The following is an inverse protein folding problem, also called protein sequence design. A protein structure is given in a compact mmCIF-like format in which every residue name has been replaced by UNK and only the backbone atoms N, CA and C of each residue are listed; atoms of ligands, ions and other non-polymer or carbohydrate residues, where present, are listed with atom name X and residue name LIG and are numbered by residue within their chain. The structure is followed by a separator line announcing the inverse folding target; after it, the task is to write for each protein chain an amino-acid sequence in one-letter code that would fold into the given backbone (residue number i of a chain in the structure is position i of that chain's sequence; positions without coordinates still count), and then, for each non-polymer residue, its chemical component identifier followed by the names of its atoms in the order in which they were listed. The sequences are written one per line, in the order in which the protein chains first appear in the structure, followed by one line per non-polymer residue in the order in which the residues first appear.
data_IF_373868230481
#
_entry.id   IF_373868230481
#
_cell.length_a   1.000
_cell.length_b   1.000
_cell.length_c   1.000
_cell.angle_alpha   90.00
_cell.angle_beta   90.00
_cell.angle_gamma   90.00
#
_symmetry.space_group_name_H-M   'P 1'
#
loop_
_entity.id
_entity.type
_entity.pdbx_description
1 polymer ?
#
# COMPACT_ATOMS: atom_id res chain seq x y z
N UNK A 1 8.16 -5.34 -7.85
CA UNK A 1 9.36 -5.23 -6.89
C UNK A 1 9.63 -6.08 -6.09
N UNK A 2 10.49 -7.70 -6.41
CA UNK A 2 10.42 -8.93 -5.15
C UNK A 2 12.10 -8.62 -4.42
N UNK A 3 11.74 -9.37 -3.18
CA UNK A 3 12.71 -9.25 -1.97
C UNK A 3 12.43 -8.38 -1.57
N UNK A 4 13.05 -7.89 0.31
CA UNK A 4 12.97 -7.00 1.12
C UNK A 4 13.38 -5.81 1.00
N UNK A 5 15.28 -5.99 0.24
CA UNK A 5 15.76 -4.92 -0.08
C UNK A 5 14.91 -4.32 -1.09
N UNK A 6 15.18 -4.61 -1.98
CA UNK A 6 14.31 -3.38 -3.18
C UNK A 6 12.94 -3.62 -2.92
N UNK A 7 12.22 -3.63 -2.00
CA UNK A 7 11.08 -2.88 -1.48
C UNK A 7 11.31 -2.02 -0.74
N UNK A 8 12.46 -2.45 0.16
CA UNK A 8 13.07 -0.49 1.30
C UNK A 8 13.57 0.16 0.16
N UNK A 9 14.50 0.23 -0.85
CA UNK A 9 14.74 0.54 -1.27
C UNK A 9 13.42 1.83 -2.25
N UNK A 10 12.96 1.14 -2.73
CA UNK A 10 11.51 1.58 -3.52
C UNK A 10 10.55 2.45 -2.38
N UNK A 11 10.52 2.52 -0.95
CA UNK A 11 10.01 2.87 -0.19
C UNK A 11 10.73 4.28 0.40
N UNK A 12 12.07 3.87 0.30
CA UNK A 12 12.77 5.02 0.52
C UNK A 12 12.81 6.46 -0.62
N UNK A 13 13.00 5.89 -1.71
CA UNK A 13 13.04 6.62 -3.25
C UNK A 13 11.37 7.43 -3.21
N UNK A 14 10.26 6.48 -2.50
CA UNK A 14 9.26 7.02 -2.95
C UNK A 14 8.36 8.37 -1.79
N UNK A 15 9.19 7.91 -0.22
CA UNK A 15 8.94 8.34 0.59
C UNK A 15 10.14 10.17 0.71
N UNK A 16 10.81 10.01 -0.18
CA UNK A 16 11.50 11.07 -0.59
C UNK A 16 11.08 12.09 -1.31
N UNK A 17 10.38 11.46 -2.48
CA UNK A 17 9.95 11.91 -3.39
C UNK A 17 8.44 12.67 -2.97
N UNK A 18 7.44 12.26 -2.62
CA UNK A 18 6.24 12.76 -1.82
C UNK A 18 5.72 12.67 -0.46
N UNK A 19 5.10 12.85 0.19
CA UNK A 19 4.66 13.05 1.38
C UNK A 19 3.12 11.83 1.38
N UNK A 20 3.35 10.83 1.90
CA UNK A 20 2.74 10.21 1.73
C UNK A 20 1.46 9.84 3.06
N UNK A 21 0.74 10.09 3.11
CA UNK A 21 -0.37 9.92 4.19
C UNK A 21 -1.24 9.27 3.68
N UNK A 22 -1.29 8.34 4.71
CA UNK A 22 -2.41 6.76 4.47
C UNK A 22 -3.49 7.44 5.60
N UNK A 23 -5.08 6.91 5.46
CA UNK A 23 -6.02 7.42 6.22
C UNK A 23 -6.78 5.79 5.63
N UNK A 24 -6.63 4.57 7.00
CA UNK A 24 -7.51 3.65 6.58
C UNK A 24 -8.86 4.08 6.74
N UNK A 25 -9.57 3.74 5.59
CA UNK A 25 -11.03 3.66 5.80
C UNK A 25 -11.96 1.95 6.22
N UNK A 26 -11.16 1.26 5.44
CA UNK A 26 -11.81 -0.12 5.55
C UNK A 26 -10.69 -1.40 5.41
N UNK A 27 -10.87 -2.44 6.52
CA UNK A 27 -9.85 -3.19 6.73
C UNK A 27 -10.54 -4.60 6.86
N UNK A 28 -10.44 -5.57 5.73
CA UNK A 28 -11.02 -6.88 5.70
C UNK A 28 -9.98 -7.99 5.94
N UNK A 29 -10.93 -9.06 5.88
CA UNK A 29 -9.70 -10.19 6.59
C UNK A 29 -10.33 -11.34 6.03
N UNK A 30 -10.00 -12.01 4.92
CA UNK A 30 -10.05 -13.50 4.39
C UNK A 30 -9.14 -14.46 4.79
N UNK A 31 -8.83 -15.21 5.19
CA UNK A 31 -8.23 -16.59 5.22
C UNK A 31 -6.76 -15.57 5.66
N UNK A 32 -6.04 -16.04 4.72
CA UNK A 32 -4.42 -15.20 4.42
C UNK A 32 -4.38 -13.99 3.85
N UNK A 33 -5.67 -13.38 3.77
CA UNK A 33 -5.52 -11.80 2.65
C UNK A 33 -6.15 -10.99 3.84
N UNK A 34 -5.08 -10.06 3.96
CA UNK A 34 -6.03 -8.25 4.71
C UNK A 34 -5.91 -7.78 3.28
N UNK A 35 -7.05 -6.84 3.68
CA UNK A 35 -7.01 -5.68 2.41
C UNK A 35 -8.03 -4.25 3.12
N UNK A 36 -6.73 -3.25 2.45
CA UNK A 36 -6.39 -1.80 3.19
C UNK A 36 -7.16 -1.41 2.25
N UNK A 37 -8.43 -0.76 2.45
CA UNK A 37 -9.27 0.08 1.94
C UNK A 37 -8.70 1.52 2.30
N UNK A 38 -8.01 2.63 1.82
CA UNK A 38 -7.68 3.53 2.24
C UNK A 38 -7.64 5.16 1.62
N UNK A 39 -7.70 6.42 1.91
CA UNK A 39 -7.53 7.58 1.42
C UNK A 39 -6.58 8.71 1.74
N UNK A 40 -6.04 9.54 0.90
CA UNK A 40 -4.90 10.58 1.56
C UNK A 40 -6.13 11.72 1.97
N UNK A 41 -5.50 12.83 2.50
CA UNK A 41 -6.25 14.06 3.17
C UNK A 41 -6.31 14.78 1.63
N UNK A 42 -5.62 14.75 0.97
CA UNK A 42 -6.49 15.30 -0.96
C UNK A 42 -7.74 14.51 -1.09
N UNK A 43 -7.62 13.29 -0.45
CA UNK A 43 -9.01 12.46 -1.44
C UNK A 43 -8.59 11.51 -2.71
N UNK A 44 -7.19 11.21 -2.65
CA UNK A 44 -7.05 10.32 -3.63
C UNK A 44 -7.26 8.83 -2.71
N UNK A 45 -7.87 7.94 -3.05
CA UNK A 45 -8.35 6.77 -2.83
C UNK A 45 -7.15 5.42 -3.59
N UNK A 46 -7.22 4.28 -2.62
CA UNK A 46 -6.05 2.85 -2.78
C UNK A 46 -7.00 1.95 -1.97
N UNK A 47 -6.38 0.89 -2.69
CA UNK A 47 -6.47 -0.15 -1.93
C UNK A 47 -5.43 -1.33 -1.89
N UNK A 48 -4.91 -1.74 -0.82
CA UNK A 48 -3.92 -2.36 -0.35
C UNK A 48 -4.42 -3.81 -0.42
N UNK A 49 -3.58 -4.74 -1.19
CA UNK A 49 -3.49 -6.20 -0.75
C UNK A 49 -2.78 -7.01 0.21
N UNK A 50 -2.80 -7.55 1.00
CA UNK A 50 -1.43 -8.43 1.83
C UNK A 50 -2.01 -10.12 1.78
N UNK A 51 -0.95 -10.34 1.50
CA UNK A 51 -1.40 -11.94 1.87
C UNK A 51 0.12 -12.38 3.15
N UNK A 52 -0.88 -12.27 4.10
CA UNK A 52 0.18 -12.59 5.42
C UNK A 52 0.19 -14.30 6.08
N UNK A 53 1.36 -14.98 6.10
CA UNK A 53 1.30 -16.61 6.29
C UNK A 53 2.50 -16.27 7.40
N UNK A 54 2.09 -16.70 8.72
CA UNK A 54 2.85 -16.99 9.65
C UNK A 54 3.45 -15.54 10.18
N UNK A 55 2.27 -14.75 10.35
CA UNK A 55 2.70 -13.13 10.85
C UNK A 55 3.38 -12.49 10.03
N UNK A 56 3.88 -12.75 8.53
CA UNK A 56 4.56 -12.18 8.23
C UNK A 56 3.81 -11.99 6.69
N UNK A 57 4.12 -10.81 6.24
CA UNK A 57 3.55 -10.36 4.63
C UNK A 57 4.64 -10.84 3.61
N UNK A 58 3.92 -11.42 3.22
CA UNK A 58 4.90 -12.14 2.35
C UNK A 58 4.24 -12.46 0.62
N UNK A 59 3.32 -11.32 0.44
CA UNK A 59 2.65 -10.58 -0.68
C UNK A 59 2.24 -9.21 -0.23
N UNK A 60 2.96 -8.34 -1.08
CA UNK A 60 1.67 -6.86 -1.29
C UNK A 60 1.17 -6.33 -2.37
N UNK A 61 -0.18 -5.72 -2.99
CA UNK A 61 -0.07 -5.38 -4.13
C UNK A 61 -0.96 -4.29 -3.81
N UNK A 62 -0.68 -3.13 -4.17
CA UNK A 62 -1.11 -1.49 -4.15
C UNK A 62 -1.77 -1.50 -5.51
N UNK A 63 -3.19 -1.21 -5.61
CA UNK A 63 -4.19 -0.19 -6.73
C UNK A 63 -4.27 0.73 -6.26
N UNK A 64 -4.42 1.95 -6.80
CA UNK A 64 -4.13 3.22 -6.27
C UNK A 64 -4.67 3.83 -8.09
N UNK A 65 -5.71 5.21 -8.03
CA UNK A 65 -5.79 6.03 -8.95
C UNK A 65 -4.59 6.72 -9.44
N UNK A 66 -3.90 6.35 -10.66
CA UNK A 66 -2.34 6.73 -10.91
C UNK A 66 -2.78 8.45 -11.51
N UNK A 67 -4.40 8.22 -12.45
CA UNK A 67 -4.29 9.47 -12.76
C UNK A 67 -5.20 10.68 -11.90
N UNK A 68 -5.03 10.55 -10.89
CA UNK A 68 -5.34 11.29 -9.74
C UNK A 68 -3.73 11.73 -9.47
N UNK A 69 -3.19 10.72 -9.27
CA UNK A 69 -1.77 11.41 -8.13
C UNK A 69 -0.85 12.11 -9.04
N UNK A 70 -0.83 12.12 -10.47
CA UNK A 70 -0.21 13.24 -11.01
C UNK A 70 -0.69 14.05 -11.93
N UNK A 71 -1.37 14.91 -11.10
CA UNK A 71 -1.96 15.88 -10.73
C UNK A 71 -1.10 17.17 -9.78
#
# INVERSE_FOLDING_TARGET
INGREAIREMFISEFAAAKMHCLPEHIFEEGEWAILEWRDPLGLRGCGFFRVVNDQIVFQRGYWDRLAFLR
#
